data_IF_705853913257
#
_entry.id   IF_705853913257
#
_cell.length_a   1.000
_cell.length_b   1.000
_cell.length_c   1.000
_cell.angle_alpha   90.00
_cell.angle_beta   90.00
_cell.angle_gamma   90.00
#
_symmetry.space_group_name_H-M   'P 1'
#
loop_
_entity.id
_entity.type
_entity.pdbx_description
1 polymer ?
#
# COMPACT_ATOMS: atom_id res chain seq x y z
N UNK A 1 -5.95 -24.50 2.63
CA UNK A 1 -4.44 -24.08 2.77
C UNK A 1 -3.71 -24.24 4.26
N UNK A 2 -2.93 -24.99 4.26
CA UNK A 2 -2.15 -25.22 5.79
C UNK A 2 -1.31 -24.00 6.30
N UNK A 3 -2.11 -23.76 7.42
CA UNK A 3 -1.91 -22.24 7.96
C UNK A 3 -0.39 -22.48 8.35
N UNK A 4 0.55 -22.57 8.73
CA UNK A 4 2.33 -21.85 9.03
C UNK A 4 2.70 -20.69 9.72
N UNK A 5 2.43 -21.05 11.07
CA UNK A 5 2.89 -19.97 11.94
C UNK A 5 4.38 -20.14 12.99
N UNK A 6 5.27 -19.45 12.44
CA UNK A 6 6.81 -19.62 12.74
C UNK A 6 6.95 -18.39 14.17
N UNK A 7 8.14 -19.00 15.11
CA UNK A 7 8.31 -18.33 16.07
C UNK A 7 9.95 -18.36 16.40
N UNK A 8 10.47 -17.40 17.25
CA UNK A 8 11.81 -17.64 17.36
C UNK A 8 11.96 -18.04 19.23
N UNK A 9 12.47 -19.34 18.65
CA UNK A 9 12.83 -20.68 20.55
C UNK A 9 13.24 -19.20 20.94
N UNK A 10 14.11 -19.70 22.60
CA UNK A 10 14.77 -19.16 23.80
C UNK A 10 16.50 -19.10 23.22
N UNK A 11 17.02 -19.70 22.07
CA UNK A 11 18.35 -20.08 21.02
C UNK A 11 17.82 -18.94 20.02
N UNK A 12 16.93 -18.55 19.39
CA UNK A 12 16.72 -17.57 18.69
C UNK A 12 16.34 -18.30 17.31
N UNK A 13 15.97 -19.71 16.98
CA UNK A 13 15.61 -20.43 16.07
C UNK A 13 14.68 -20.52 15.99
N UNK A 14 13.99 -20.77 14.48
CA UNK A 14 12.88 -20.52 13.80
C UNK A 14 12.13 -21.80 14.21
N UNK A 15 11.10 -21.79 14.75
CA UNK A 15 10.48 -23.34 15.43
C UNK A 15 8.48 -22.74 15.23
N UNK A 16 8.19 -24.09 14.84
CA UNK A 16 6.58 -23.86 14.88
C UNK A 16 6.07 -23.40 16.32
N UNK A 17 5.05 -22.64 16.30
CA UNK A 17 4.47 -21.88 17.53
C UNK A 17 4.03 -22.83 18.53
N UNK A 18 3.36 -23.92 17.91
CA UNK A 18 2.94 -24.81 18.45
C UNK A 18 3.01 -26.05 17.83
N UNK A 19 2.83 -27.26 18.71
CA UNK A 19 3.21 -29.04 17.80
C UNK A 19 2.81 -29.47 16.56
N UNK A 20 1.46 -28.56 16.27
CA UNK A 20 1.14 -28.86 14.22
C UNK A 20 1.88 -27.75 13.77
N UNK A 21 2.21 -26.77 14.35
CA UNK A 21 2.83 -25.60 13.39
C UNK A 21 4.32 -26.11 13.32
N UNK A 22 4.97 -27.18 14.49
CA UNK A 22 6.37 -27.47 14.18
C UNK A 22 6.34 -28.75 12.74
N UNK A 23 5.15 -29.69 12.95
CA UNK A 23 4.98 -30.44 12.39
C UNK A 23 4.77 -29.85 10.50
N UNK A 24 4.00 -28.55 10.40
CA UNK A 24 3.87 -27.80 9.00
C UNK A 24 5.09 -27.36 8.55
N UNK A 25 5.97 -26.57 9.87
CA UNK A 25 7.23 -26.52 9.56
C UNK A 25 8.42 -27.21 8.92
N UNK A 26 8.59 -28.49 9.82
CA UNK A 26 9.09 -30.10 8.85
C UNK A 26 8.65 -29.99 7.53
N UNK A 27 7.60 -30.47 7.13
CA UNK A 27 6.90 -30.27 5.94
C UNK A 27 7.27 -29.31 5.01
N UNK A 28 6.98 -28.30 5.31
CA UNK A 28 7.85 -27.10 4.51
C UNK A 28 8.92 -27.06 4.20
N UNK A 29 9.71 -27.06 5.15
CA UNK A 29 11.32 -27.27 5.26
C UNK A 29 11.57 -28.46 3.97
N UNK A 30 11.08 -29.80 4.36
CA UNK A 30 11.15 -30.65 3.57
C UNK A 30 10.46 -30.47 1.89
N UNK A 31 9.82 -29.71 1.92
CA UNK A 31 9.11 -29.39 0.71
C UNK A 31 9.98 -28.30 -0.48
N UNK A 32 11.25 -27.30 0.43
CA UNK A 32 12.21 -26.92 -0.23
C UNK A 32 13.40 -27.39 -0.60
N UNK A 33 13.43 -28.30 0.50
CA UNK A 33 14.73 -29.01 0.39
C UNK A 33 15.07 -29.98 -0.61
N UNK A 34 13.63 -31.12 -1.02
CA UNK A 34 13.66 -31.86 -1.92
C UNK A 34 13.20 -31.44 -3.23
N UNK A 35 13.23 -30.05 -3.67
CA UNK A 35 12.48 -29.49 -4.91
C UNK A 35 13.44 -29.74 -5.74
N UNK A 36 13.15 -30.47 -7.17
CA UNK A 36 14.32 -30.78 -7.90
C UNK A 36 14.18 -30.10 -9.47
N UNK A 37 15.06 -29.38 -9.85
CA UNK A 37 15.51 -28.84 -11.08
C UNK A 37 14.00 -28.91 -11.80
N UNK A 38 13.36 -27.68 -12.08
CA UNK A 38 12.03 -27.68 -13.02
C UNK A 38 10.80 -27.57 -12.50
N UNK A 39 10.45 -28.33 -10.78
CA UNK A 39 9.73 -28.37 -9.96
C UNK A 39 9.20 -26.67 -9.15
N UNK A 40 7.85 -26.39 -9.72
CA UNK A 40 7.58 -24.83 -8.73
C UNK A 40 6.91 -25.11 -7.05
N UNK A 41 7.33 -24.82 -6.36
CA UNK A 41 6.71 -24.27 -5.09
C UNK A 41 6.00 -22.93 -5.25
N UNK A 42 4.97 -23.00 -4.86
CA UNK A 42 4.32 -21.66 -4.32
C UNK A 42 3.40 -21.20 -3.23
N UNK A 43 4.19 -20.34 -2.24
CA UNK A 43 3.23 -20.08 -1.05
C UNK A 43 2.85 -18.46 -1.09
N UNK A 44 2.06 -18.35 0.01
CA UNK A 44 1.26 -16.87 0.23
C UNK A 44 1.28 -17.08 1.77
N UNK A 45 1.95 -15.62 2.32
CA UNK A 45 1.84 -15.39 3.58
C UNK A 45 1.84 -13.62 3.91
N UNK A 46 1.24 -13.82 4.82
CA UNK A 46 0.82 -12.34 5.25
C UNK A 46 2.10 -12.04 6.49
N UNK A 47 2.15 -10.61 6.03
CA UNK A 47 2.83 -9.85 6.83
C UNK A 47 2.18 -9.10 7.38
N UNK A 48 2.40 -8.30 8.63
CA UNK A 48 1.39 -7.30 9.34
C UNK A 48 2.34 -6.13 8.70
N UNK A 49 1.42 -4.94 8.36
CA UNK A 49 1.99 -3.70 7.68
C UNK A 49 2.94 -3.49 8.80
N UNK A 50 4.14 -2.33 8.07
CA UNK A 50 5.32 -1.62 8.61
C UNK A 50 4.45 -0.15 9.32
N UNK A 51 4.46 -0.18 10.82
CA UNK A 51 3.90 1.44 11.08
C UNK A 51 4.78 2.24 11.22
N UNK A 52 6.04 2.09 10.40
CA UNK A 52 6.87 3.24 9.76
C UNK A 52 6.64 4.01 8.88
N UNK A 53 6.23 2.88 7.83
CA UNK A 53 5.53 3.39 6.36
C UNK A 53 4.04 3.56 6.37
N UNK A 54 3.36 3.01 7.37
CA UNK A 54 1.74 4.12 7.91
C UNK A 54 2.45 5.50 8.17
N UNK A 55 3.40 6.08 9.21
CA UNK A 55 3.56 6.82 9.58
C UNK A 55 4.10 7.96 8.53
N UNK A 56 5.18 7.42 7.59
CA UNK A 56 5.76 8.01 6.50
C UNK A 56 4.51 8.15 5.37
N UNK A 57 3.38 7.67 5.11
CA UNK A 57 2.25 7.41 4.09
C UNK A 57 1.47 9.43 4.52
N UNK A 58 1.07 9.39 6.10
CA UNK A 58 0.40 10.01 6.31
C UNK A 58 1.50 11.45 6.80
N UNK A 59 2.86 11.21 6.61
CA UNK A 59 3.81 12.22 6.66
C UNK A 59 3.47 13.12 5.19
N UNK A 60 3.51 12.38 4.19
CA UNK A 60 3.76 12.86 2.88
C UNK A 60 2.15 13.63 2.53
N UNK A 61 1.26 12.92 2.93
CA UNK A 61 -0.39 13.07 2.90
C UNK A 61 -0.94 15.24 3.41
N UNK A 62 0.47 14.57 4.75
CA UNK A 62 -0.03 16.51 5.13
C UNK A 62 1.05 17.69 4.90
N UNK A 63 2.17 16.90 4.30
CA UNK A 63 2.76 17.67 3.66
C UNK A 63 2.35 18.27 1.94
N UNK A 64 1.57 17.10 1.66
CA UNK A 64 0.55 17.46 0.39
C UNK A 64 -0.50 18.67 0.53
N UNK A 65 -1.30 18.18 1.27
CA UNK A 65 -2.04 19.17 1.96
C UNK A 65 -1.58 20.50 2.40
N UNK A 66 -0.83 20.57 2.88
CA UNK A 66 -0.04 21.60 3.09
C UNK A 66 0.18 22.81 1.93
N UNK A 67 0.18 22.32 0.67
CA UNK A 67 0.93 22.62 -0.35
C UNK A 67 -0.33 22.53 -1.45
N UNK A 68 -1.37 22.13 -1.33
CA UNK A 68 -2.29 22.44 -2.21
C UNK A 68 -3.03 23.57 -1.82
N UNK A 69 -3.56 23.65 -2.86
CA UNK A 69 -5.39 24.75 -3.00
C UNK A 69 -6.35 24.19 -2.88
N UNK A 70 -6.28 23.08 -3.06
CA UNK A 70 -7.90 22.09 -3.17
C UNK A 70 -8.20 21.54 -2.49
N UNK A 71 -7.98 21.35 -1.33
CA UNK A 71 -8.08 20.27 -0.23
C UNK A 71 -7.95 21.52 0.79
N UNK A 72 -8.97 21.30 2.13
CA UNK A 72 -8.99 22.02 3.46
C UNK A 72 -9.17 20.68 4.25
N UNK A 73 -9.18 19.33 3.73
CA UNK A 73 -9.06 18.36 4.70
C UNK A 73 -8.34 17.08 4.13
N UNK A 74 -7.31 16.72 5.44
CA UNK A 74 -6.85 15.41 5.04
C UNK A 74 -7.37 14.09 4.18
N UNK A 75 -8.54 14.35 5.43
CA UNK A 75 -9.73 13.04 4.66
C UNK A 75 -10.21 13.11 3.37
N UNK A 76 -10.48 14.21 2.83
CA UNK A 76 -11.13 14.50 1.74
C UNK A 76 -10.30 14.32 0.65
N UNK A 77 -8.45 14.84 0.87
CA UNK A 77 -7.31 14.77 0.22
C UNK A 77 -7.17 13.35 0.16
N UNK A 78 -7.50 12.86 1.08
CA UNK A 78 -6.86 10.72 1.12
C UNK A 78 -7.69 10.32 0.16
N UNK A 79 -9.24 10.52 0.32
CA UNK A 79 -10.22 9.98 -0.04
C UNK A 79 -10.04 9.98 -1.94
N UNK A 80 -9.52 11.22 -2.18
CA UNK A 80 -9.54 11.48 -3.34
C UNK A 80 -8.18 10.62 -3.83
N UNK A 81 -7.14 10.44 -3.61
CA UNK A 81 -6.07 9.88 -3.69
C UNK A 81 -6.26 8.62 -3.64
N UNK A 82 -6.85 8.05 -3.19
CA UNK A 82 -7.25 6.33 -2.90
C UNK A 82 -7.79 6.09 -4.44
N UNK A 83 -8.94 6.95 -4.52
CA UNK A 83 -9.66 7.19 -5.49
C UNK A 83 -9.07 7.36 -7.20
N UNK A 84 -7.79 7.84 -6.79
CA UNK A 84 -7.06 8.07 -8.11
C UNK A 84 -6.23 6.50 -8.42
N UNK A 85 -5.73 6.19 -7.47
CA UNK A 85 -4.81 5.14 -7.14
C UNK A 85 -5.88 4.03 -7.63
N UNK A 86 -7.24 4.18 -7.65
CA UNK A 86 -8.21 2.97 -8.09
C UNK A 86 -8.17 2.47 -6.90
N UNK A 87 -8.32 2.81 -5.85
CA UNK A 87 -8.22 1.70 -4.13
C UNK A 87 -9.51 2.27 -4.19
N UNK A 88 -10.68 1.73 -5.03
CA UNK A 88 -12.52 2.35 -4.58
C UNK A 88 -12.92 1.54 -5.12
N UNK A 89 -14.29 1.16 -4.68
CA UNK A 89 -15.65 0.37 -5.53
C UNK A 89 -16.03 1.54 -6.50
N UNK A 90 -16.48 0.87 -7.35
CA UNK A 90 -17.46 1.45 -8.20
C UNK A 90 -19.20 1.22 -7.82
N UNK A 91 -20.22 2.07 -7.50
CA UNK A 91 -21.53 1.70 -7.26
C UNK A 91 -22.38 2.58 -8.40
N UNK A 92 -23.46 1.92 -8.38
CA UNK A 92 -24.48 3.31 -9.35
C UNK A 92 -24.77 4.26 -9.12
N UNK A 93 -24.66 5.31 -9.27
CA UNK A 93 -24.86 6.74 -9.20
C UNK A 93 -26.57 6.89 -9.15
N UNK A 94 -26.73 7.44 -8.18
CA UNK A 94 -28.68 8.14 -8.30
C UNK A 94 -28.54 8.88 -9.81
N UNK A 95 -27.88 8.98 -10.58
CA UNK A 95 -27.88 9.67 -12.08
C UNK A 95 -27.99 8.39 -13.46
N UNK A 96 -27.22 7.20 -12.78
CA UNK A 96 -26.97 6.33 -13.34
C UNK A 96 -25.63 6.37 -13.88
N UNK A 97 -24.49 7.14 -13.46
CA UNK A 97 -23.26 7.00 -13.44
C UNK A 97 -22.45 6.67 -12.54
N UNK A 98 -21.66 5.55 -12.46
CA UNK A 98 -20.47 4.96 -11.50
C UNK A 98 -19.90 6.00 -10.46
N UNK A 99 -20.57 6.11 -9.25
CA UNK A 99 -19.34 6.65 -8.32
C UNK A 99 -18.76 5.33 -7.61
N UNK A 100 -17.80 6.58 -7.68
CA UNK A 100 -16.18 6.01 -6.80
C UNK A 100 -16.25 5.79 -5.09
N UNK A 101 -16.36 4.78 -4.42
CA UNK A 101 -16.35 5.26 -2.89
C UNK A 101 -14.71 4.24 -2.62
N UNK A 102 -13.84 5.49 -1.90
CA UNK A 102 -12.81 4.61 -2.10
C UNK A 102 -13.04 3.51 -0.94
N UNK A 103 -12.18 2.19 -0.78
CA UNK A 103 -11.69 1.67 0.09
C UNK A 103 -11.40 1.84 1.47
N UNK A 104 -11.73 1.12 2.36
CA UNK A 104 -10.63 1.53 3.54
C UNK A 104 -9.17 1.02 3.69
N UNK A 105 -8.26 1.59 4.51
CA UNK A 105 -7.03 1.42 4.42
C UNK A 105 -6.33 1.11 5.89
N UNK A 106 -7.71 0.25 6.49
CA UNK A 106 -7.64 -0.16 8.04
C UNK A 106 -6.45 -0.93 8.07
N UNK A 107 -5.43 -0.83 9.31
CA UNK A 107 -4.66 -2.06 9.27
C UNK A 107 -4.56 -3.70 8.74
N UNK A 108 -5.96 -3.73 9.64
CA UNK A 108 -5.93 -5.27 9.34
C UNK A 108 -6.86 -5.57 7.69
N UNK A 109 -7.05 -4.55 6.85
CA UNK A 109 -7.55 -4.71 6.02
C UNK A 109 -6.63 -4.98 4.83
N UNK A 110 -5.69 -4.94 5.06
CA UNK A 110 -4.45 -4.72 4.15
C UNK A 110 -2.99 -5.35 4.34
N UNK A 111 -2.33 -6.28 4.36
CA UNK A 111 -1.00 -6.35 4.56
C UNK A 111 0.09 -4.96 4.01
N UNK A 112 0.90 -5.74 4.43
CA UNK A 112 2.47 -4.53 3.94
C UNK A 112 2.37 -4.74 2.53
N UNK A 113 2.76 -5.40 1.85
CA UNK A 113 2.79 -5.44 0.35
C UNK A 113 1.32 -5.02 -0.21
N UNK A 114 -0.37 -4.78 0.14
CA UNK A 114 -0.89 -4.58 -0.45
C UNK A 114 -0.38 -3.08 -0.28
N UNK A 115 -0.38 -2.35 0.85
CA UNK A 115 -0.21 -1.20 1.36
C UNK A 115 1.13 -0.05 0.31
N UNK A 116 2.15 -1.29 0.13
CA UNK A 116 3.39 -0.96 -0.28
C UNK A 116 2.82 -0.62 -2.04
N UNK A 117 2.19 -1.37 -2.61
CA UNK A 117 1.52 -1.06 -3.89
C UNK A 117 0.68 -0.07 -4.23
N UNK A 118 -0.48 0.49 -3.06
CA UNK A 118 -1.36 1.59 -2.78
C UNK A 118 -0.30 2.55 -2.88
N UNK A 119 0.62 2.71 -2.25
CA UNK A 119 1.55 3.99 -2.09
C UNK A 119 2.23 4.30 -3.19
N UNK A 120 2.38 3.25 -4.67
CA UNK A 120 3.14 3.00 -5.73
C UNK A 120 2.11 3.94 -6.41
N UNK A 121 0.85 3.09 -6.27
CA UNK A 121 -0.14 3.23 -7.47
C UNK A 121 -0.16 4.92 -7.20
N UNK A 122 -0.51 5.52 -5.89
CA UNK A 122 -1.01 7.28 -5.31
C UNK A 122 0.50 8.23 -6.28
N UNK A 123 1.48 7.57 -5.55
CA UNK A 123 2.85 7.94 -6.45
C UNK A 123 2.86 8.42 -7.86
N UNK A 124 2.56 6.95 -8.57
CA UNK A 124 1.58 7.46 -10.08
C UNK A 124 1.06 8.25 -10.07
N UNK A 125 -0.33 8.34 -9.60
CA UNK A 125 -1.42 9.12 -9.76
C UNK A 125 -1.15 10.78 -9.55
N UNK A 126 -0.11 10.70 -9.05
CA UNK A 126 0.51 11.96 -8.86
C UNK A 126 0.92 12.65 -9.80
N UNK A 127 1.60 12.40 -10.42
CA UNK A 127 2.56 12.59 -11.47
C UNK A 127 1.86 12.38 -12.52
N UNK A 128 0.26 12.15 -12.80
CA UNK A 128 -0.98 12.80 -13.64
C UNK A 128 -0.52 13.73 -13.89
N UNK A 129 -0.94 14.35 -15.26
CA UNK A 129 -1.23 16.20 -15.21
C UNK A 129 -2.72 15.94 -14.61
N UNK A 130 -3.62 15.71 -14.63
CA UNK A 130 -4.67 15.34 -14.39
C UNK A 130 -4.95 15.39 -12.67
N UNK A 131 -3.96 15.10 -12.04
CA UNK A 131 -4.05 14.80 -10.42
C UNK A 131 -3.39 16.24 -10.23
N UNK A 132 -2.39 17.05 -10.92
CA UNK A 132 -1.64 17.73 -10.82
C UNK A 132 -2.03 19.56 -11.03
N UNK A 133 -3.46 19.29 -11.88
CA UNK A 133 -4.05 20.25 -12.72
C UNK A 133 -5.20 20.34 -11.47
N UNK A 134 -5.14 19.45 -10.43
CA UNK A 134 -6.29 19.49 -9.56
C UNK A 134 -5.76 19.81 -7.89
N UNK A 135 -4.55 19.62 -7.73
CA UNK A 135 -3.98 20.49 -6.59
C UNK A 135 -3.46 21.66 -6.66
N UNK A 136 -3.35 22.24 -7.76
CA UNK A 136 -2.98 23.76 -8.13
C UNK A 136 -3.38 23.82 -9.27
N UNK A 137 -5.02 24.34 -9.26
CA UNK A 137 -5.58 24.65 -10.33
C UNK A 137 -5.27 25.94 -11.07
N UNK A 138 -4.93 27.14 -10.32
CA UNK A 138 -4.16 28.62 -10.56
C UNK A 138 -2.79 28.30 -11.40
N UNK A 139 -2.21 27.65 -11.12
CA UNK A 139 -0.60 27.55 -11.59
C UNK A 139 -0.58 26.74 -13.43
N UNK A 140 0.09 27.30 -13.83
CA UNK A 140 0.44 26.23 -15.25
C UNK A 140 0.90 25.07 -15.14
N UNK A 141 1.32 23.91 -16.42
CA UNK A 141 1.68 23.06 -16.60
C UNK A 141 3.34 23.09 -16.03
N UNK A 142 4.19 23.93 -16.37
CA UNK A 142 4.81 23.87 -15.96
C UNK A 142 5.26 24.17 -14.73
N UNK A 143 4.85 24.87 -14.18
CA UNK A 143 4.84 25.44 -12.27
C UNK A 143 4.00 24.33 -11.38
N UNK A 144 3.11 23.22 -12.45
CA UNK A 144 2.56 22.47 -11.67
C UNK A 144 3.89 21.32 -11.43
N UNK A 145 4.02 21.11 -12.25
CA UNK A 145 5.43 20.04 -12.50
C UNK A 145 6.41 20.13 -11.61
N UNK A 146 7.05 21.74 -11.27
CA UNK A 146 8.15 21.86 -11.00
C UNK A 146 7.79 21.45 -9.01
N UNK A 147 6.36 22.15 -8.83
CA UNK A 147 5.98 21.95 -7.34
C UNK A 147 5.61 20.23 -7.36
N UNK A 148 5.15 19.39 -7.95
CA UNK A 148 5.52 17.53 -7.71
C UNK A 148 6.47 17.54 -7.22
N UNK A 149 8.04 17.92 -8.24
CA UNK A 149 9.35 17.80 -8.00
C UNK A 149 10.08 17.80 -6.45
N UNK A 150 9.41 19.15 -6.89
CA UNK A 150 9.65 19.64 -5.18
C UNK A 150 9.02 18.77 -4.34
N UNK A 151 7.79 18.50 -4.25
CA UNK A 151 7.23 17.63 -3.03
C UNK A 151 7.62 16.37 -2.77
N UNK A 152 7.98 15.69 -4.35
CA UNK A 152 8.23 14.14 -4.32
C UNK A 152 10.04 14.08 -3.83
N UNK A 153 10.77 15.09 -4.58
CA UNK A 153 12.12 15.42 -3.58
C UNK A 153 12.47 15.54 -2.81
N UNK A 154 11.70 15.84 -1.90
CA UNK A 154 11.38 16.44 -0.11
C UNK A 154 11.66 14.49 0.48
N UNK A 155 11.09 13.83 0.07
CA UNK A 155 10.75 12.28 0.54
C UNK A 155 12.55 11.08 -0.28
N UNK A 156 12.85 11.54 -1.64
CA UNK A 156 13.76 11.22 -1.46
C UNK A 156 15.30 11.19 -0.66
N UNK A 157 15.39 9.60 -0.03
CA UNK A 157 16.69 9.79 0.55
C UNK A 157 17.68 8.71 -0.33
#
# INVERSE_FOLDING_TARGET
>A
MTKLVLTKDQQGKLCGKDPAAQRAYAKFRRAITELAPGETLGFSFWLPRCPEHHRFFFLKLNRLLDQTEAFDDATKLRHWLLMGAGHCDFVPGLDGKPNAIPKSMDFEAMDEAGFCELQRAIDAFLWTGHAQAVLWPALDVHQRWACMESFMGGFER
#
